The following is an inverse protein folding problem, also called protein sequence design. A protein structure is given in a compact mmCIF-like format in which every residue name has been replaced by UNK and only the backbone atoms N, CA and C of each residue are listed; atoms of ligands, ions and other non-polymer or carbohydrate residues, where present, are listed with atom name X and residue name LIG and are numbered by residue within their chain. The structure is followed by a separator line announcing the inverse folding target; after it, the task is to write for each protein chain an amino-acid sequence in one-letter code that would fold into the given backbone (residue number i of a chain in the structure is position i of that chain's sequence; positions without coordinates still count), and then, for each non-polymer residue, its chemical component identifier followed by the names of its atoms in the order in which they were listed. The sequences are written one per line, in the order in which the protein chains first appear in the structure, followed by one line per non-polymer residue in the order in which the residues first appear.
data_IF_015589200208
#
_entry.id   IF_015589200208
#
_cell.length_a   1.000
_cell.length_b   1.000
_cell.length_c   1.000
_cell.angle_alpha   90.00
_cell.angle_beta   90.00
_cell.angle_gamma   90.00
#
_symmetry.space_group_name_H-M   'P 1'
#
loop_
_entity.id
_entity.type
_entity.pdbx_description
1 polymer ?
#
# COMPACT_ATOMS: atom_id res chain seq x y z
N UNK A 1 2.05 -59.55 59.21
CA UNK A 1 2.89 -59.46 57.61
C UNK A 1 1.58 -57.48 57.57
N UNK A 2 2.93 -57.21 56.46
CA UNK A 2 2.85 -55.81 55.78
C UNK A 2 2.65 -56.03 54.48
N UNK A 3 1.63 -56.12 53.67
CA UNK A 3 1.66 -55.93 52.29
C UNK A 3 1.93 -54.35 51.37
N UNK A 4 2.98 -54.29 51.23
CA UNK A 4 3.57 -53.06 50.28
C UNK A 4 2.45 -53.64 48.92
N UNK A 5 1.51 -52.32 48.94
CA UNK A 5 0.93 -52.28 47.59
C UNK A 5 2.21 -51.13 46.41
N UNK A 6 2.50 -51.94 45.14
CA UNK A 6 3.60 -51.17 44.53
C UNK A 6 2.11 -50.45 43.62
N UNK A 7 2.30 -48.50 43.40
CA UNK A 7 1.42 -47.81 43.02
C UNK A 7 2.43 -47.69 41.56
N UNK A 8 1.94 -48.25 40.03
CA UNK A 8 2.96 -47.62 38.78
C UNK A 8 2.27 -46.65 38.09
N UNK A 9 2.70 -45.83 38.15
CA UNK A 9 2.18 -44.67 37.85
C UNK A 9 2.54 -44.65 35.52
N UNK A 10 2.00 -45.19 35.61
CA UNK A 10 1.59 -45.06 33.56
C UNK A 10 1.79 -43.07 33.08
N UNK A 11 2.81 -43.28 33.00
CA UNK A 11 2.92 -41.39 32.36
C UNK A 11 2.55 -41.37 30.98
N UNK A 12 1.99 -41.36 30.44
CA UNK A 12 0.57 -41.03 29.13
C UNK A 12 1.83 -39.45 28.48
N UNK A 13 3.25 -39.81 27.92
CA UNK A 13 3.29 -38.82 27.09
C UNK A 13 2.58 -38.67 25.86
N UNK A 14 1.82 -37.54 25.91
CA UNK A 14 1.17 -37.15 25.05
C UNK A 14 2.24 -36.07 23.90
N UNK A 15 2.62 -37.07 23.00
CA UNK A 15 3.42 -36.07 21.77
C UNK A 15 2.62 -35.04 21.49
N UNK A 16 2.95 -33.82 21.44
CA UNK A 16 1.86 -33.12 20.87
C UNK A 16 2.71 -32.38 19.24
N UNK A 17 2.53 -33.43 18.52
CA UNK A 17 3.25 -33.12 16.98
C UNK A 17 2.60 -31.02 16.72
N UNK A 18 3.35 -30.61 17.31
CA UNK A 18 3.50 -28.73 16.76
C UNK A 18 3.78 -29.28 15.20
N UNK A 19 2.82 -29.35 14.75
CA UNK A 19 2.87 -28.80 13.25
C UNK A 19 3.04 -27.55 13.16
N UNK A 20 5.02 -27.33 12.94
CA UNK A 20 5.44 -25.77 13.10
C UNK A 20 5.01 -25.15 11.67
N UNK A 21 3.92 -24.97 11.51
CA UNK A 21 3.05 -23.73 11.09
C UNK A 21 4.24 -23.39 9.96
N UNK A 22 4.79 -23.64 8.94
CA UNK A 22 5.94 -23.01 8.06
C UNK A 22 5.28 -21.40 7.66
N UNK A 23 6.29 -20.68 8.28
CA UNK A 23 6.33 -18.99 8.30
C UNK A 23 5.77 -18.42 6.75
N UNK A 24 5.52 -17.68 6.94
CA UNK A 24 5.18 -17.27 5.30
C UNK A 24 6.39 -16.68 4.52
N UNK A 25 6.84 -16.36 3.13
CA UNK A 25 7.92 -16.79 2.75
C UNK A 25 8.05 -15.19 2.55
N UNK A 26 7.29 -14.16 2.54
CA UNK A 26 7.41 -12.70 2.87
C UNK A 26 6.15 -11.90 3.32
N UNK A 27 5.76 -11.25 4.25
CA UNK A 27 4.82 -10.20 4.65
C UNK A 27 4.38 -9.33 3.54
N UNK A 28 3.30 -9.42 2.97
CA UNK A 28 2.61 -8.62 1.89
C UNK A 28 1.92 -7.35 2.10
N UNK A 29 2.66 -6.20 1.33
CA UNK A 29 1.93 -4.87 1.71
C UNK A 29 1.21 -4.55 0.49
N UNK A 30 0.18 -3.49 0.22
CA UNK A 30 -0.70 -2.98 -0.72
C UNK A 30 -0.79 -1.68 -0.33
N UNK A 31 -0.12 -0.41 -1.63
CA UNK A 31 -0.89 0.76 -1.66
C UNK A 31 -1.93 1.04 -1.50
N UNK A 32 -3.06 1.89 -0.93
CA UNK A 32 -4.04 1.88 -0.94
C UNK A 32 -4.59 2.64 -1.32
N UNK A 33 -5.23 3.31 -2.86
CA UNK A 33 -5.54 4.82 -3.55
C UNK A 33 -6.85 5.08 -2.76
N UNK A 34 -7.43 6.33 -2.10
CA UNK A 34 -8.65 6.98 -1.54
C UNK A 34 -8.73 7.86 -2.87
N UNK A 35 -9.02 7.82 -4.12
CA UNK A 35 -9.96 8.71 -5.04
C UNK A 35 -10.83 7.95 -5.06
N UNK A 36 -11.75 7.11 -4.82
CA UNK A 36 -12.85 6.25 -5.07
C UNK A 36 -14.14 6.54 -4.04
N UNK A 37 -13.70 7.19 -2.85
CA UNK A 37 -14.72 7.53 -2.47
C UNK A 37 -14.97 9.27 -2.42
N UNK A 38 -16.66 9.15 -2.06
CA UNK A 38 -17.27 10.99 -2.39
C UNK A 38 -17.67 10.46 -3.81
N UNK A 39 -18.99 11.80 -4.32
CA UNK A 39 -19.46 11.98 -5.00
C UNK A 39 -18.76 12.97 -5.98
N UNK A 40 -19.01 12.31 -7.62
CA UNK A 40 -17.87 13.25 -8.19
C UNK A 40 -18.40 14.58 -8.69
N UNK A 41 -17.86 15.56 -8.72
CA UNK A 41 -18.03 16.46 -8.90
C UNK A 41 -19.43 16.81 -9.77
N UNK A 42 -19.43 16.43 -10.82
CA UNK A 42 -20.19 16.72 -12.06
C UNK A 42 -21.32 15.86 -11.68
N UNK A 43 -21.87 14.83 -10.88
CA UNK A 43 -22.72 13.93 -10.99
C UNK A 43 -24.30 14.61 -10.90
N UNK A 44 -23.84 16.09 -10.36
CA UNK A 44 -25.13 16.52 -10.78
C UNK A 44 -25.21 17.67 -12.06
N UNK A 45 -24.38 17.88 -12.96
CA UNK A 45 -24.72 18.53 -14.24
C UNK A 45 -25.03 17.07 -15.13
N UNK A 46 -26.03 17.99 -15.67
CA UNK A 46 -26.73 17.21 -16.99
C UNK A 46 -26.16 16.84 -18.53
N UNK A 47 -25.04 17.41 -18.66
CA UNK A 47 -24.64 17.69 -19.71
C UNK A 47 -23.10 16.53 -19.57
N UNK A 48 -22.80 15.91 -18.16
CA UNK A 48 -22.15 14.95 -17.96
C UNK A 48 -22.57 13.49 -17.48
N UNK A 49 -23.80 13.00 -18.08
CA UNK A 49 -24.54 11.79 -16.98
C UNK A 49 -23.41 10.61 -17.03
N UNK A 50 -22.40 10.79 -17.28
CA UNK A 50 -20.75 9.73 -17.19
C UNK A 50 -20.61 9.49 -15.62
N UNK A 51 -20.83 11.18 -15.11
CA UNK A 51 -20.61 11.51 -13.45
C UNK A 51 -21.54 10.55 -12.81
N UNK A 52 -22.70 10.42 -12.90
CA UNK A 52 -23.81 9.91 -12.06
C UNK A 52 -23.61 8.81 -11.46
N UNK A 53 -23.59 8.55 -10.25
CA UNK A 53 -22.98 7.14 -9.56
C UNK A 53 -22.02 7.08 -9.16
N UNK A 54 -20.66 8.11 -9.69
CA UNK A 54 -19.29 7.73 -9.61
C UNK A 54 -18.60 8.16 -8.48
N UNK A 55 -17.31 8.02 -8.54
CA UNK A 55 -16.33 8.56 -7.49
C UNK A 55 -15.83 10.05 -8.14
N UNK A 56 -15.69 11.04 -7.28
CA UNK A 56 -14.35 11.83 -6.91
C UNK A 56 -13.60 11.72 -8.21
N UNK A 57 -12.85 11.05 -8.77
CA UNK A 57 -11.57 10.48 -9.13
C UNK A 57 -12.08 9.97 -10.76
N UNK A 58 -13.31 9.93 -10.69
CA UNK A 58 -13.74 8.86 -12.07
C UNK A 58 -13.72 10.07 -12.45
N UNK A 59 -13.20 10.18 -14.29
CA UNK A 59 -13.38 10.77 -15.49
C UNK A 59 -14.38 10.10 -16.43
N UNK A 60 -14.61 10.77 -17.87
CA UNK A 60 -15.46 10.22 -18.60
C UNK A 60 -14.38 9.42 -19.24
N UNK A 61 -13.58 9.51 -19.80
CA UNK A 61 -12.50 8.96 -20.24
C UNK A 61 -12.31 6.98 -19.77
N UNK A 62 -12.77 7.22 -18.51
CA UNK A 62 -12.76 6.02 -17.93
C UNK A 62 -13.59 4.62 -17.68
N UNK A 63 -14.72 5.76 -18.24
CA UNK A 63 -16.53 5.24 -18.07
C UNK A 63 -16.55 4.41 -19.89
N UNK A 64 -16.20 5.47 -20.62
CA UNK A 64 -16.42 5.10 -22.10
C UNK A 64 -15.48 4.58 -22.80
N UNK A 65 -13.93 4.92 -22.60
CA UNK A 65 -12.72 4.24 -22.95
C UNK A 65 -12.32 2.73 -22.04
N UNK A 66 -12.46 2.36 -20.71
CA UNK A 66 -11.99 1.63 -19.56
C UNK A 66 -12.92 1.09 -19.13
N UNK A 67 -14.29 1.01 -19.34
CA UNK A 67 -15.19 -0.06 -18.75
C UNK A 67 -14.83 -1.05 -18.06
N UNK A 68 -14.34 -1.92 -18.63
CA UNK A 68 -13.29 -3.24 -17.87
C UNK A 68 -12.63 -2.49 -16.42
N UNK A 69 -12.57 -1.54 -16.35
CA UNK A 69 -11.88 -1.17 -14.83
C UNK A 69 -12.73 -0.89 -13.81
N UNK A 70 -14.01 -0.87 -13.99
CA UNK A 70 -14.70 -0.67 -13.06
C UNK A 70 -15.07 -1.78 -12.09
N UNK A 71 -14.42 -1.43 -10.74
CA UNK A 71 -14.70 -2.80 -9.59
C UNK A 71 -16.30 -3.80 -9.52
N UNK A 72 -16.08 -4.83 -9.39
CA UNK A 72 -17.64 -5.61 -9.40
C UNK A 72 -18.59 -4.83 -8.31
N UNK A 73 -18.36 -4.12 -7.52
CA UNK A 73 -19.21 -3.19 -6.57
C UNK A 73 -19.63 -2.04 -6.95
N UNK A 74 -18.57 -1.24 -8.47
CA UNK A 74 -18.83 -0.04 -8.90
C UNK A 74 -17.84 0.85 -8.72
N UNK A 75 -17.73 1.93 -8.55
CA UNK A 75 -16.97 3.20 -8.91
C UNK A 75 -16.79 3.41 -7.54
N UNK A 76 -18.08 3.53 -6.36
CA UNK A 76 -17.71 3.68 -5.27
C UNK A 76 -17.52 2.65 -4.39
N UNK A 77 -16.38 3.24 -2.96
CA UNK A 77 -16.16 2.51 -2.33
C UNK A 77 -16.15 2.99 -0.57
N UNK A 78 -16.80 3.93 -0.59
CA UNK A 78 -17.14 4.61 0.70
C UNK A 78 -18.25 4.19 1.86
N UNK A 79 -18.70 2.69 1.58
CA UNK A 79 -19.61 2.00 2.57
C UNK A 79 -18.98 1.60 3.30
N UNK A 80 -19.15 0.96 4.21
CA UNK A 80 -18.65 0.30 5.43
C UNK A 80 -18.68 -1.47 4.55
N UNK A 81 -19.62 -1.74 4.34
CA UNK A 81 -19.93 -3.46 3.41
C UNK A 81 -18.68 -3.39 2.51
N UNK A 82 -19.05 -2.29 1.52
CA UNK A 82 -17.42 -2.41 0.75
C UNK A 82 -16.21 -2.34 1.44
N UNK A 83 -15.81 -1.83 2.18
CA UNK A 83 -14.46 -1.64 3.07
C UNK A 83 -14.09 -3.05 3.70
N UNK A 84 -15.50 -3.60 4.50
CA UNK A 84 -15.14 -4.93 5.04
C UNK A 84 -15.12 -6.06 4.10
N UNK A 85 -16.16 -5.79 2.66
CA UNK A 85 -15.66 -7.13 1.48
C UNK A 85 -14.19 -7.04 1.37
N UNK A 86 -13.89 -5.77 0.95
CA UNK A 86 -12.00 -5.68 0.53
C UNK A 86 -10.94 -5.98 1.43
N UNK A 87 -11.35 -6.28 3.02
CA UNK A 87 -10.48 -6.62 3.98
C UNK A 87 -10.22 -8.23 3.76
N UNK A 88 -11.66 -8.22 4.01
CA UNK A 88 -12.05 -9.91 3.81
C UNK A 88 -11.46 -10.75 2.83
N UNK A 89 -11.24 -10.02 1.33
CA UNK A 89 -10.78 -10.43 -0.05
C UNK A 89 -8.92 -10.31 -0.26
N UNK A 90 -8.66 -9.28 0.81
CA UNK A 90 -7.65 -9.37 0.94
C UNK A 90 -6.54 -10.20 2.02
N UNK A 91 -7.32 -10.46 2.89
CA UNK A 91 -6.98 -11.73 3.55
C UNK A 91 -7.16 -13.06 2.95
N UNK A 92 -7.93 -13.14 2.79
CA UNK A 92 -8.04 -14.40 2.35
C UNK A 92 -7.15 -14.75 0.99
N UNK A 93 -6.41 -13.68 0.63
CA UNK A 93 -5.49 -13.59 -0.76
C UNK A 93 -4.08 -13.49 -0.77
N UNK A 94 -3.95 -13.26 1.19
CA UNK A 94 -2.33 -13.18 1.62
C UNK A 94 -1.83 -11.91 1.45
N UNK A 95 -2.65 -10.93 1.61
CA UNK A 95 -2.50 -9.54 2.14
C UNK A 95 -2.59 -9.54 3.55
N UNK A 96 -1.19 -8.87 3.71
CA UNK A 96 -1.25 -8.64 5.48
C UNK A 96 -1.41 -7.54 5.56
N UNK A 97 -1.45 -6.41 4.84
CA UNK A 97 -1.67 -5.18 5.10
C UNK A 97 -1.95 -3.85 3.88
N UNK A 98 -2.53 -3.12 4.53
CA UNK A 98 -2.81 -2.01 3.33
C UNK A 98 -2.14 -0.66 3.92
N UNK A 99 -1.44 -0.13 3.33
CA UNK A 99 -1.06 1.01 3.17
C UNK A 99 -1.46 2.73 2.48
N UNK A 100 -2.55 2.99 3.19
CA UNK A 100 -3.53 3.78 3.14
C UNK A 100 -2.74 4.65 2.27
N UNK A 101 -2.75 5.92 1.69
CA UNK A 101 -2.44 7.11 1.20
C UNK A 101 -2.75 8.29 2.36
N UNK A 102 -2.10 8.64 2.75
CA UNK A 102 -2.31 9.82 3.94
C UNK A 102 -2.43 11.04 2.66
N UNK A 103 -3.01 11.91 2.92
CA UNK A 103 -3.17 12.97 1.80
C UNK A 103 -2.81 14.64 3.07
N UNK A 104 -1.87 15.84 2.51
CA UNK A 104 -2.38 17.15 3.21
C UNK A 104 -3.31 18.01 1.91
N UNK A 105 -3.18 18.95 2.83
CA UNK A 105 -3.96 19.87 1.45
C UNK A 105 -2.51 20.85 0.69
N UNK A 106 -3.43 21.74 -0.05
CA UNK A 106 -2.43 22.43 -1.08
C UNK A 106 -2.57 23.75 -0.50
N UNK A 107 -3.06 23.82 0.55
CA UNK A 107 -3.37 25.77 1.17
C UNK A 107 -1.57 25.51 2.13
N UNK A 108 -0.55 24.81 2.09
CA UNK A 108 0.72 24.87 2.68
C UNK A 108 0.38 25.53 4.49
N UNK A 109 -1.08 25.54 4.84
CA UNK A 109 -0.83 25.67 5.98
C UNK A 109 -0.38 25.50 7.21
N UNK A 110 -1.09 25.62 8.67
CA UNK A 110 -0.65 25.10 9.80
C UNK A 110 -1.27 23.74 9.91
N UNK A 111 -0.82 22.28 9.79
CA UNK A 111 -1.67 20.82 9.80
C UNK A 111 -2.46 21.25 11.02
N UNK A 112 -3.79 20.51 11.44
CA UNK A 112 -4.61 20.60 11.94
C UNK A 112 -5.88 19.60 11.83
N UNK A 113 -6.30 19.33 13.04
CA UNK A 113 -7.27 18.24 13.01
C UNK A 113 -8.42 18.30 12.31
N UNK A 114 -8.90 19.38 12.33
CA UNK A 114 -10.63 19.57 12.01
C UNK A 114 -10.10 19.73 9.90
N UNK A 115 -9.01 20.26 10.04
CA UNK A 115 -9.06 20.05 8.10
C UNK A 115 -8.36 18.96 7.84
N UNK A 116 -7.84 18.07 8.51
CA UNK A 116 -7.25 16.38 7.97
C UNK A 116 -8.73 15.70 7.96
N UNK A 117 -9.61 16.18 8.62
CA UNK A 117 -10.81 15.00 8.75
C UNK A 117 -11.54 16.02 8.04
N UNK A 118 -11.32 16.70 7.06
CA UNK A 118 -12.31 17.24 6.00
C UNK A 118 -12.06 16.84 5.04
N UNK A 119 -10.82 16.58 4.45
CA UNK A 119 -10.29 15.49 3.32
C UNK A 119 -10.62 14.47 2.83
N UNK A 120 -11.60 14.26 1.59
CA UNK A 120 -12.43 13.49 1.02
C UNK A 120 -11.17 11.99 0.99
N UNK A 121 -9.89 12.57 1.11
CA UNK A 121 -9.10 11.20 0.32
C UNK A 121 -8.98 10.50 1.95
N UNK A 122 -9.81 10.33 3.12
CA UNK A 122 -9.74 9.62 4.30
C UNK A 122 -11.00 8.95 4.58
N UNK A 123 -11.24 8.68 3.91
CA UNK A 123 -13.11 8.05 3.81
C UNK A 123 -12.91 6.59 4.19
N UNK A 124 -11.92 5.81 3.21
CA UNK A 124 -11.48 5.07 2.84
C UNK A 124 -10.67 4.34 4.65
N UNK A 125 -9.91 5.03 5.10
CA UNK A 125 -9.12 5.00 6.31
C UNK A 125 -10.24 4.97 7.76
N UNK A 126 -10.74 5.94 7.33
CA UNK A 126 -12.31 6.05 8.75
C UNK A 126 -13.12 4.49 8.31
N UNK A 127 -13.12 4.33 7.39
CA UNK A 127 -14.32 3.04 7.31
C UNK A 127 -13.31 1.80 7.81
N UNK A 128 -12.32 1.72 7.54
CA UNK A 128 -11.40 0.90 7.96
C UNK A 128 -11.39 0.65 9.33
N UNK A 129 -10.85 1.55 10.03
CA UNK A 129 -11.00 1.50 11.30
C UNK A 129 -12.04 1.31 11.87
N UNK A 130 -13.25 1.29 11.09
CA UNK A 130 -15.16 1.33 12.23
C UNK A 130 -15.24 -0.13 11.21
N UNK A 131 -14.56 -1.02 10.50
CA UNK A 131 -14.26 -2.11 9.94
C UNK A 131 -14.69 -3.55 11.29
N UNK A 132 -15.53 -4.14 11.19
CA UNK A 132 -15.71 -5.12 12.24
C UNK A 132 -14.77 -6.20 12.09
N UNK A 133 -14.02 -6.80 11.18
CA UNK A 133 -13.54 -7.58 10.70
C UNK A 133 -11.83 -6.54 10.05
N UNK A 134 -11.78 -5.69 10.71
CA UNK A 134 -10.67 -5.35 10.59
C UNK A 134 -8.89 -5.61 10.83
N UNK A 135 -9.27 -6.44 11.84
CA UNK A 135 -8.18 -7.72 12.54
C UNK A 135 -7.39 -8.45 11.75
N UNK A 136 -8.23 -8.74 10.79
CA UNK A 136 -7.86 -9.90 9.47
C UNK A 136 -6.43 -8.99 8.36
N UNK A 137 -6.51 -8.13 8.29
CA UNK A 137 -5.37 -7.29 7.38
C UNK A 137 -4.64 -6.10 8.10
N UNK A 138 -3.66 -5.55 8.51
CA UNK A 138 -3.11 -4.49 9.39
C UNK A 138 -2.97 -3.27 7.88
N UNK A 139 -2.89 -2.17 8.83
CA UNK A 139 -3.01 -0.58 8.51
C UNK A 139 -1.50 -0.34 8.27
N UNK A 140 -1.31 0.94 7.89
CA UNK A 140 -0.05 1.54 7.52
C UNK A 140 -0.41 2.62 6.89
N UNK A 141 0.66 4.00 7.16
CA UNK A 141 0.40 5.07 6.04
C UNK A 141 1.34 4.68 5.05
N UNK A 142 0.94 5.61 3.86
CA UNK A 142 1.73 6.24 2.88
C UNK A 142 1.52 7.59 2.68
N UNK A 143 2.61 8.60 3.21
CA UNK A 143 2.39 9.96 3.35
C UNK A 143 2.53 10.37 1.69
N UNK A 144 0.93 10.98 1.00
CA UNK A 144 0.96 11.58 -0.24
C UNK A 144 1.42 12.76 -0.18
N UNK A 145 2.42 13.35 0.08
CA UNK A 145 3.41 15.07 -0.20
C UNK A 145 3.86 15.02 -1.31
N UNK A 146 2.85 14.56 -2.66
CA UNK A 146 3.73 15.40 -3.92
C UNK A 146 2.88 16.88 -4.06
N UNK A 147 3.09 17.45 -5.20
CA UNK A 147 2.56 18.28 -5.87
C UNK A 147 1.31 19.07 -5.41
N UNK A 148 0.32 19.58 -4.84
CA UNK A 148 -0.76 20.08 -4.13
C UNK A 148 -1.00 19.10 -3.22
N UNK A 149 -0.56 18.44 -2.11
CA UNK A 149 -0.48 17.94 -0.94
C UNK A 149 1.09 18.30 -0.06
N UNK A 150 1.75 18.97 -0.55
CA UNK A 150 3.19 19.30 0.18
C UNK A 150 3.04 19.36 2.20
N UNK A 151 3.52 18.85 2.34
CA UNK A 151 3.85 19.14 4.14
C UNK A 151 5.06 20.06 4.23
N UNK A 152 4.61 21.21 4.15
CA UNK A 152 5.86 22.68 4.13
C UNK A 152 6.02 22.89 5.70
N UNK A 153 7.47 22.62 6.12
CA UNK A 153 8.49 23.26 7.46
C UNK A 153 8.11 22.25 8.29
N UNK A 154 9.08 22.46 8.93
CA UNK A 154 9.42 21.32 10.43
C UNK A 154 8.45 20.91 11.32
N UNK A 155 7.57 22.38 11.63
CA UNK A 155 6.38 22.41 12.35
C UNK A 155 5.11 21.41 12.35
N UNK A 156 4.60 21.80 10.25
CA UNK A 156 3.59 20.68 9.88
C UNK A 156 4.37 19.00 9.87
N UNK A 157 5.54 18.59 9.97
CA UNK A 157 5.65 17.30 10.43
C UNK A 157 5.86 17.03 11.82
N UNK A 158 6.02 17.36 12.56
CA UNK A 158 5.80 17.47 13.86
C UNK A 158 4.26 17.35 14.15
N UNK A 159 3.21 18.73 13.85
CA UNK A 159 2.18 18.17 14.07
C UNK A 159 0.88 16.87 13.34
N UNK A 160 1.58 16.76 12.05
CA UNK A 160 1.54 15.46 11.36
C UNK A 160 1.59 14.22 11.95
N UNK A 161 2.62 14.18 12.83
CA UNK A 161 2.93 12.72 13.50
C UNK A 161 2.24 12.54 14.96
N UNK A 162 1.71 14.02 15.65
CA UNK A 162 0.68 14.28 16.75
C UNK A 162 -0.39 13.91 16.69
N UNK A 163 -0.96 13.73 15.25
CA UNK A 163 -2.20 13.70 14.38
C UNK A 163 -2.55 11.45 14.22
N UNK A 164 -1.23 11.31 14.07
CA UNK A 164 -1.29 10.13 13.83
C UNK A 164 -1.14 8.99 14.98
N UNK A 165 -0.11 10.05 15.85
CA UNK A 165 0.22 9.08 17.10
C UNK A 165 -0.98 7.86 17.63
N UNK A 166 -2.16 8.07 17.43
CA UNK A 166 -3.41 7.29 18.08
C UNK A 166 -3.32 6.11 17.08
N UNK A 167 -3.33 6.03 15.73
CA UNK A 167 -2.91 5.48 14.66
C UNK A 167 -2.12 4.43 15.01
N UNK A 168 -0.74 4.93 14.83
CA UNK A 168 0.56 4.56 15.18
C UNK A 168 1.10 3.56 16.20
N UNK A 169 -0.11 4.05 17.36
CA UNK A 169 -0.30 3.48 18.84
C UNK A 169 -1.70 1.65 18.29
N UNK A 170 -1.94 2.00 17.45
CA UNK A 170 -3.33 0.91 17.26
C UNK A 170 -2.43 -0.48 17.11
N UNK A 171 -2.71 -1.89 17.58
CA UNK A 171 -2.60 -2.34 17.21
C UNK A 171 -2.55 -3.72 16.30
N UNK A 172 -2.74 -2.87 14.96
CA UNK A 172 -3.28 -3.43 13.75
C UNK A 172 -2.42 -2.67 12.88
N UNK A 173 -1.72 -1.60 13.55
CA UNK A 173 -0.50 -1.19 12.75
C UNK A 173 0.54 -1.24 12.17
N UNK A 174 1.43 -1.53 11.06
CA UNK A 174 2.30 -2.38 10.51
C UNK A 174 3.54 -1.68 10.87
N UNK A 175 4.42 -2.09 11.73
CA UNK A 175 5.69 -2.22 12.44
C UNK A 175 6.68 -3.10 11.56
N UNK A 176 7.81 -2.00 11.90
CA UNK A 176 9.78 -2.80 11.32
C UNK A 176 10.32 -2.76 12.33
N UNK A 177 11.19 -3.85 12.63
CA UNK A 177 11.60 -3.79 13.94
C UNK A 177 10.89 -3.16 15.16
N UNK A 178 9.94 -3.27 15.03
CA UNK A 178 9.28 -2.72 16.44
C UNK A 178 8.16 -1.29 16.83
N UNK A 179 8.67 -0.71 15.26
CA UNK A 179 8.36 0.71 15.10
C UNK A 179 7.44 1.05 14.33
N UNK A 180 6.53 1.69 14.16
CA UNK A 180 5.47 1.56 12.91
C UNK A 180 6.06 2.19 12.15
N UNK A 181 5.51 1.56 10.71
CA UNK A 181 6.20 1.71 9.41
C UNK A 181 5.40 2.89 8.69
N UNK A 182 6.29 4.02 8.29
CA UNK A 182 5.70 5.31 7.41
C UNK A 182 6.36 5.42 6.16
N UNK A 183 5.36 5.54 5.28
CA UNK A 183 6.33 5.71 3.77
C UNK A 183 6.04 6.88 3.26
N UNK A 184 7.29 7.78 2.82
CA UNK A 184 7.08 8.90 2.68
C UNK A 184 7.39 9.16 1.18
N UNK A 185 6.67 9.41 0.41
CA UNK A 185 6.35 9.38 -1.32
C UNK A 185 7.29 10.06 -1.95
N UNK A 186 7.07 11.82 -1.70
CA UNK A 186 8.32 12.17 -2.01
C UNK A 186 9.55 12.62 -1.22
N UNK A 187 10.68 12.05 -1.21
CA UNK A 187 11.54 11.82 0.21
C UNK A 187 12.35 13.06 0.21
N UNK A 188 12.06 14.10 -1.13
CA UNK A 188 12.82 15.31 -0.89
C UNK A 188 12.02 16.49 -0.30
N UNK A 189 10.84 16.31 0.07
CA UNK A 189 9.70 16.97 0.79
C UNK A 189 9.96 17.26 2.29
N UNK A 190 10.75 16.32 2.44
CA UNK A 190 11.42 16.62 4.18
C UNK A 190 12.57 16.68 4.15
N UNK A 191 13.06 17.66 4.91
CA UNK A 191 14.91 17.47 4.88
C UNK A 191 15.28 16.64 6.52
N UNK A 192 16.41 16.28 6.89
CA UNK A 192 17.00 15.78 7.94
C UNK A 192 16.45 16.00 9.33
N UNK A 193 15.77 17.43 9.65
CA UNK A 193 16.11 17.99 10.15
C UNK A 193 14.28 17.33 10.89
N UNK A 194 13.50 17.68 9.44
CA UNK A 194 12.31 17.26 10.08
C UNK A 194 11.90 15.74 10.05
N UNK A 195 12.70 15.13 9.45
CA UNK A 195 12.70 13.81 10.17
C UNK A 195 13.46 13.45 11.31
N UNK A 196 14.46 13.72 12.04
CA UNK A 196 14.40 14.13 13.56
C UNK A 196 13.65 14.63 14.09
N UNK A 197 12.82 15.53 14.02
CA UNK A 197 11.48 16.32 15.00
C UNK A 197 10.45 15.19 14.72
N UNK A 198 10.48 14.64 13.63
CA UNK A 198 9.12 13.38 13.53
C UNK A 198 9.34 12.19 14.07
N UNK A 199 10.87 11.94 14.43
CA UNK A 199 11.52 10.68 15.54
C UNK A 199 11.44 11.05 17.05
N UNK A 200 11.76 12.38 17.12
CA UNK A 200 12.06 13.13 18.10
C UNK A 200 10.22 12.94 19.17
N UNK A 201 9.27 13.64 18.02
CA UNK A 201 7.77 13.71 18.76
C UNK A 201 7.24 12.35 18.88
N UNK A 202 7.42 11.03 17.91
CA UNK A 202 7.00 10.10 17.81
C UNK A 202 7.59 9.37 19.74
N UNK A 203 8.71 9.69 19.97
CA UNK A 203 9.16 9.20 21.52
C UNK A 203 8.40 9.71 22.56
N UNK A 204 8.25 11.23 22.12
CA UNK A 204 6.88 12.17 23.30
C UNK A 204 6.06 11.80 23.51
N UNK A 205 5.26 10.91 22.18
CA UNK A 205 4.39 10.64 22.21
C UNK A 205 4.12 9.05 22.24
N UNK A 206 5.07 8.46 22.95
CA UNK A 206 5.60 6.90 24.26
C UNK A 206 5.93 5.69 22.81
N UNK A 207 5.92 6.34 21.72
CA UNK A 207 6.27 5.14 20.50
C UNK A 207 8.03 4.65 20.79
N UNK A 208 8.42 3.94 20.12
CA UNK A 208 10.16 3.76 20.83
C UNK A 208 10.73 4.31 19.27
N UNK A 209 9.75 5.11 18.50
CA UNK A 209 10.18 5.97 17.14
C UNK A 209 9.52 5.33 16.30
N UNK A 210 10.00 5.88 14.52
CA UNK A 210 9.50 5.16 13.73
C UNK A 210 10.42 4.65 12.90
N UNK A 211 9.71 3.65 11.74
CA UNK A 211 10.51 3.17 11.03
C UNK A 211 9.98 3.89 9.37
N UNK A 212 10.95 4.95 9.08
CA UNK A 212 11.28 5.83 8.27
C UNK A 212 11.50 5.47 6.78
N UNK A 213 10.48 4.97 5.98
CA UNK A 213 10.79 4.17 4.33
C UNK A 213 10.26 5.38 3.12
N UNK A 214 11.59 5.82 3.01
CA UNK A 214 11.72 7.23 1.94
C UNK A 214 11.15 6.26 0.47
N UNK A 215 10.34 6.59 -0.05
CA UNK A 215 10.08 6.21 -1.90
C UNK A 215 11.18 7.04 -2.65
N UNK A 216 11.70 6.13 -3.93
CA UNK A 216 12.66 7.24 -4.72
C UNK A 216 14.34 6.77 -4.46
N UNK A 217 15.34 6.99 -5.50
CA UNK A 217 16.74 7.19 -5.05
C UNK A 217 16.98 8.18 -4.37
N UNK A 218 16.03 9.30 -4.42
CA UNK A 218 16.71 10.69 -3.61
C UNK A 218 16.62 10.30 -2.04
N UNK A 219 15.72 9.41 -1.47
CA UNK A 219 16.19 8.78 -0.12
C UNK A 219 17.80 7.94 0.15
N UNK A 220 18.16 7.62 -1.24
CA UNK A 220 19.58 7.16 -0.51
C UNK A 220 20.63 7.80 0.11
N UNK A 221 20.87 7.45 1.08
CA UNK A 221 22.20 7.99 2.03
C UNK A 221 21.25 9.13 2.88
N UNK A 222 20.17 9.38 2.69
CA UNK A 222 19.69 10.49 3.32
C UNK A 222 19.47 10.32 4.90
N UNK A 223 19.81 11.33 5.38
CA UNK A 223 19.72 11.01 7.35
C UNK A 223 18.40 10.97 7.55
N UNK A 224 17.89 10.19 8.22
CA UNK A 224 16.87 10.03 9.12
C UNK A 224 15.79 9.18 8.86
N UNK A 225 16.05 8.54 7.29
CA UNK A 225 15.17 7.50 6.91
C UNK A 225 15.95 6.20 7.07
N UNK A 226 14.71 4.97 7.63
CA UNK A 226 15.65 3.65 8.28
C UNK A 226 15.57 2.85 6.86
N UNK A 227 14.87 3.31 6.07
CA UNK A 227 14.27 1.93 4.82
C UNK A 227 14.18 3.32 3.44
N UNK A 228 14.46 1.99 2.61
CA UNK A 228 14.14 2.94 0.87
C UNK A 228 12.80 1.86 0.44
N UNK A 229 12.37 2.71 -0.47
CA UNK A 229 10.89 1.97 -1.09
C UNK A 229 11.31 2.86 -2.42
N UNK A 230 9.75 2.07 -3.16
CA UNK A 230 9.35 3.19 -4.22
C UNK A 230 7.46 3.00 -4.15
N UNK A 231 7.07 4.38 -4.47
CA UNK A 231 5.62 4.15 -4.46
C UNK A 231 5.28 3.31 -6.36
N UNK A 232 5.51 3.54 -7.19
CA UNK A 232 5.81 2.83 -8.57
C UNK A 232 7.57 3.30 -8.87
N UNK A 233 7.93 2.48 -10.02
CA UNK A 233 8.81 2.89 -11.38
C UNK A 233 8.09 2.58 -12.79
N UNK A 234 8.28 3.79 -13.18
CA UNK A 234 7.86 3.58 -14.54
C UNK A 234 8.18 4.80 -15.68
N UNK A 235 9.43 3.77 -16.05
CA UNK A 235 9.82 4.08 -17.64
C UNK A 235 9.14 5.01 -18.44
N UNK A 236 9.38 5.45 -19.48
CA UNK A 236 8.91 6.81 -20.35
C UNK A 236 7.36 7.70 -19.36
N UNK A 237 7.57 7.82 -18.29
CA UNK A 237 6.36 8.39 -17.30
C UNK A 237 6.00 10.01 -18.04
N UNK A 238 6.36 10.00 -18.82
CA UNK A 238 6.28 11.78 -19.46
C UNK A 238 6.78 11.63 -20.85
N UNK A 239 7.20 10.28 -21.67
CA UNK A 239 7.66 10.39 -22.76
C UNK A 239 6.91 10.42 -24.12
N UNK A 240 5.52 10.56 -23.80
CA UNK A 240 4.08 10.55 -24.90
C UNK A 240 3.92 9.35 -24.39
N UNK A 241 2.76 8.96 -25.33
CA UNK A 241 1.31 7.70 -25.26
C UNK A 241 1.72 6.84 -26.35
N UNK A 242 2.95 5.65 -25.21
CA UNK A 242 2.99 4.83 -26.60
C UNK A 242 3.30 2.98 -25.78
N UNK A 243 2.48 2.19 -26.44
CA UNK A 243 2.75 0.89 -25.90
C UNK A 243 4.21 0.23 -25.80
N UNK A 244 4.40 -0.24 -24.52
CA UNK A 244 5.65 -0.93 -24.18
C UNK A 244 5.41 -2.20 -23.58
N UNK A 245 6.07 -3.43 -23.37
CA UNK A 245 6.22 -4.35 -23.23
C UNK A 245 6.49 -4.33 -21.38
N UNK A 246 5.50 -4.97 -20.65
CA UNK A 246 4.92 -5.41 -19.46
C UNK A 246 6.47 -5.76 -18.65
N UNK A 247 7.52 -6.66 -19.55
CA UNK A 247 8.71 -6.91 -19.09
C UNK A 247 9.40 -5.68 -18.74
N UNK A 248 9.95 -4.73 -19.54
CA UNK A 248 10.34 -3.28 -19.57
C UNK A 248 10.28 -2.71 -18.41
N UNK A 249 8.54 -2.54 -17.99
CA UNK A 249 8.37 -1.94 -16.23
C UNK A 249 8.78 -2.97 -15.29
N UNK A 250 9.12 -4.06 -15.37
CA UNK A 250 9.12 -5.32 -14.64
C UNK A 250 10.71 -5.30 -14.37
N UNK A 251 11.65 -5.01 -15.66
CA UNK A 251 13.30 -5.19 -15.74
C UNK A 251 13.73 -3.60 -14.48
N UNK A 252 12.51 -2.15 -14.86
CA UNK A 252 12.87 -0.98 -14.85
C UNK A 252 12.60 -0.96 -13.38
N UNK A 253 11.23 -1.78 -12.99
CA UNK A 253 11.40 -1.88 -11.43
C UNK A 253 12.53 -3.01 -10.54
N UNK A 254 12.74 -3.73 -11.27
CA UNK A 254 14.15 -4.97 -9.86
C UNK A 254 15.18 -4.09 -10.44
N UNK A 255 15.64 -3.26 -11.19
CA UNK A 255 16.57 -2.71 -11.03
C UNK A 255 16.81 -1.75 -10.14
N UNK A 256 15.57 -1.02 -9.16
CA UNK A 256 15.52 -0.46 -8.55
C UNK A 256 15.96 -0.97 -6.99
N UNK A 257 16.08 -2.72 -7.16
CA UNK A 257 16.10 -3.33 -6.05
C UNK A 257 17.57 -3.26 -4.90
N UNK A 258 17.94 -2.33 -4.33
CA UNK A 258 18.91 -1.96 -3.86
C UNK A 258 19.30 -1.70 -2.41
N UNK A 259 19.44 -2.04 -1.58
CA UNK A 259 19.48 -1.65 0.11
C UNK A 259 21.10 -1.64 0.59
N UNK A 260 21.36 -1.57 1.98
CA UNK A 260 22.62 -1.17 2.64
C UNK A 260 22.22 -1.88 3.99
N UNK A 261 22.97 -2.46 5.07
CA UNK A 261 22.50 -2.70 6.18
C UNK A 261 21.83 -1.18 6.60
N UNK A 262 22.68 -0.70 6.22
CA UNK A 262 22.29 0.84 7.62
C UNK A 262 20.90 1.59 7.17
N UNK A 263 20.25 1.00 5.64
CA UNK A 263 19.24 1.61 4.71
C UNK A 263 18.81 0.63 4.09
N UNK A 264 18.17 -0.81 4.34
CA UNK A 264 17.34 -1.65 3.73
C UNK A 264 16.46 -1.15 3.03
N UNK A 265 16.06 -1.86 1.83
CA UNK A 265 15.04 -1.73 0.53
C UNK A 265 13.71 -2.39 0.98
N UNK A 266 12.86 -2.26 1.24
CA UNK A 266 11.73 -3.28 0.60
C UNK A 266 10.94 -3.08 -0.88
N UNK A 267 11.56 -4.34 -1.42
CA UNK A 267 11.13 -4.50 -2.50
C UNK A 267 9.24 -4.33 -2.82
N UNK A 268 9.34 -2.76 -4.31
CA UNK A 268 8.44 -2.80 -4.88
C UNK A 268 7.74 -3.88 -6.10
N UNK A 269 6.42 -4.29 -6.17
CA UNK A 269 6.58 -4.94 -7.35
C UNK A 269 5.07 -3.83 -8.06
N UNK A 270 5.41 -3.73 -9.30
CA UNK A 270 3.97 -2.68 -10.31
C UNK A 270 2.91 -3.89 -10.95
N UNK A 271 1.44 -4.24 -10.98
CA UNK A 271 0.61 -4.82 -11.04
C UNK A 271 1.03 -4.71 -12.83
N UNK A 272 0.57 -3.79 -12.73
CA UNK A 272 0.04 -3.04 -14.45
C UNK A 272 0.18 -1.57 -14.81
N UNK A 273 0.45 -0.66 -15.60
CA UNK A 273 0.56 0.33 -15.24
C UNK A 273 0.00 0.76 -16.75
N UNK A 274 -1.06 1.66 -17.15
CA UNK A 274 -1.77 2.40 -17.93
C UNK A 274 -2.82 3.65 -17.06
N UNK A 275 -1.78 5.07 -17.24
CA UNK A 275 -2.55 6.38 -16.96
C UNK A 275 -3.63 6.86 -17.81
N UNK A 276 -3.31 6.11 -18.82
CA UNK A 276 -4.81 6.89 -20.39
C UNK A 276 -5.81 6.83 -19.88
N UNK A 277 -7.02 6.65 -18.75
CA UNK A 277 -7.87 6.54 -18.17
C UNK A 277 -7.71 8.33 -17.95
N UNK A 278 -6.93 8.78 -17.13
CA UNK A 278 -6.75 10.16 -17.30
C UNK A 278 -6.17 10.47 -18.55
N UNK A 279 -5.48 10.46 -18.96
CA UNK A 279 -5.03 11.70 -20.36
C UNK A 279 -6.14 12.28 -20.98
N UNK A 280 -5.99 12.91 -21.81
CA UNK A 280 -6.71 13.86 -22.92
C UNK A 280 -7.55 14.90 -22.28
N UNK A 281 -8.97 15.31 -23.37
CA UNK A 281 -9.43 16.39 -22.89
C UNK A 281 -10.85 15.54 -21.68
N UNK A 282 -11.21 13.93 -22.23
CA UNK A 282 -11.97 13.04 -21.37
C UNK A 282 -11.78 12.85 -20.17
N UNK A 283 -10.01 12.95 -19.60
CA UNK A 283 -9.65 12.56 -18.60
C UNK A 283 -9.59 14.09 -17.48
N UNK A 284 -8.40 13.90 -17.14
CA UNK A 284 -7.57 15.01 -16.30
C UNK A 284 -6.69 16.06 -17.18
N UNK A 285 -6.45 15.53 -18.53
CA UNK A 285 -5.62 16.22 -18.94
C UNK A 285 -4.02 16.14 -18.59
N UNK A 286 -4.12 14.74 -17.83
CA UNK A 286 -2.36 14.66 -17.50
C UNK A 286 -1.56 14.37 -18.67
N UNK A 287 -0.25 14.64 -18.52
CA UNK A 287 1.32 14.54 -19.60
C UNK A 287 0.99 12.78 -19.93
N UNK A 288 0.85 12.37 -21.64
CA UNK A 288 0.98 11.41 -22.21
C UNK A 288 2.24 10.42 -21.25
N UNK A 289 2.03 9.17 -21.35
CA UNK A 289 3.24 8.44 -21.03
C UNK A 289 3.27 7.21 -21.68
N UNK A 290 4.13 5.90 -21.38
CA UNK A 290 4.08 4.67 -21.50
C UNK A 290 3.21 4.09 -21.37
N UNK A 291 2.34 3.18 -22.00
CA UNK A 291 1.55 2.69 -21.12
C UNK A 291 1.88 0.31 -21.50
N UNK A 292 1.49 -0.53 -20.85
CA UNK A 292 1.98 -2.27 -20.84
C UNK A 292 1.04 -2.77 -20.71
N UNK A 293 0.06 -2.89 -21.45
CA UNK A 293 -1.10 -3.59 -21.71
C UNK A 293 -1.13 -5.07 -21.62
N UNK A 294 0.22 -5.95 -22.10
CA UNK A 294 0.79 -7.10 -22.54
C UNK A 294 0.76 -7.95 -20.65
N UNK A 295 0.52 -7.10 -19.97
CA UNK A 295 0.74 -8.09 -18.59
C UNK A 295 0.02 -9.68 -18.46
N UNK A 296 0.47 -10.24 -17.39
CA UNK A 296 -0.71 -11.33 -17.24
C UNK A 296 -0.40 -11.86 -16.22
N UNK A 297 -1.42 -12.19 -15.36
CA UNK A 297 -1.17 -12.94 -13.82
C UNK A 297 -0.52 -13.76 -13.63
N UNK A 298 0.75 -14.77 -14.84
CA UNK A 298 1.33 -15.49 -14.50
C UNK A 298 2.77 -14.84 -14.47
N UNK A 299 2.72 -13.17 -15.17
CA UNK A 299 4.00 -12.83 -15.30
C UNK A 299 4.58 -11.52 -14.20
N UNK A 300 3.11 -11.42 -13.38
CA UNK A 300 3.22 -10.93 -11.79
C UNK A 300 3.46 -11.66 -10.97
N UNK A 301 2.83 -13.28 -11.16
CA UNK A 301 3.11 -14.34 -10.14
C UNK A 301 4.80 -14.20 -10.12
N UNK A 302 5.56 -14.55 -10.83
CA UNK A 302 6.63 -14.95 -11.41
C UNK A 302 7.86 -13.32 -10.51
N UNK A 303 7.74 -12.28 -10.95
CA UNK A 303 7.75 -11.42 -10.43
C UNK A 303 7.89 -11.29 -8.99
N UNK A 304 6.53 -11.45 -8.10
CA UNK A 304 6.74 -11.58 -6.65
C UNK A 304 7.55 -12.90 -6.55
N UNK A 305 7.36 -13.49 -7.12
CA UNK A 305 8.35 -14.88 -6.47
C UNK A 305 9.99 -13.96 -6.32
N UNK A 306 10.22 -13.68 -7.69
CA UNK A 306 11.43 -12.66 -7.93
C UNK A 306 11.74 -11.89 -6.68
N UNK A 307 11.31 -11.16 -6.51
CA UNK A 307 11.02 -10.50 -5.05
C UNK A 307 11.42 -10.95 -3.78
N UNK A 308 11.06 -12.05 -3.40
CA UNK A 308 10.87 -13.35 -2.38
C UNK A 308 12.28 -13.95 -2.76
N UNK A 309 12.41 -14.16 -3.69
CA UNK A 309 14.16 -14.68 -4.20
C UNK A 309 15.22 -13.70 -3.88
N UNK A 310 15.05 -12.63 -4.19
CA UNK A 310 16.20 -11.13 -4.24
C UNK A 310 16.15 -10.91 -2.36
N UNK A 311 15.28 -11.17 -1.92
CA UNK A 311 14.93 -11.01 -0.38
C UNK A 311 15.96 -12.24 0.36
N UNK A 312 15.76 -13.51 0.00
CA UNK A 312 16.58 -14.31 0.44
C UNK A 312 18.06 -14.44 -0.07
N UNK A 313 18.33 -13.99 -1.23
CA UNK A 313 19.74 -13.98 -1.49
C UNK A 313 20.35 -12.00 -0.91
N UNK A 314 19.76 -11.58 -0.39
CA UNK A 314 20.11 -10.43 0.49
C UNK A 314 19.48 -10.05 1.50
N UNK A 315 19.55 -11.08 2.83
CA UNK A 315 19.01 -10.76 4.46
C UNK A 315 19.09 -9.46 4.92
N UNK A 316 20.49 -9.11 5.03
CA UNK A 316 21.09 -7.74 5.31
C UNK A 316 20.41 -6.84 4.41
N UNK A 317 20.18 -6.52 3.59
CA UNK A 317 19.71 -5.57 3.09
C UNK A 317 18.41 -5.36 2.33
N UNK A 318 17.16 -5.66 3.53
CA UNK A 318 15.82 -5.91 3.49
C UNK A 318 15.53 -6.29 4.58
N UNK A 319 14.42 -5.78 5.04
CA UNK A 319 13.46 -6.21 6.21
C UNK A 319 13.49 -7.28 6.77
N UNK A 320 13.63 -7.56 8.76
CA UNK A 320 13.63 -8.60 8.92
C UNK A 320 12.34 -9.42 8.97
N UNK A 321 11.34 -9.02 8.23
CA UNK A 321 9.88 -8.69 8.42
C UNK A 321 9.79 -9.46 7.14
N UNK A 322 10.81 -8.76 6.32
CA UNK A 322 10.64 -9.99 4.91
C UNK A 322 9.36 -9.00 4.12
N UNK A 323 9.23 -7.71 4.07
CA UNK A 323 8.20 -7.01 3.60
C UNK A 323 8.27 -7.10 2.04
N UNK A 324 7.23 -7.07 1.05
CA UNK A 324 6.98 -6.69 -0.04
C UNK A 324 5.97 -5.58 -0.26
N UNK A 325 5.91 -4.69 -0.82
CA UNK A 325 5.07 -3.79 -1.57
C UNK A 325 4.45 -4.06 -2.76
N UNK A 326 3.22 -4.23 -3.40
CA UNK A 326 2.75 -3.95 -4.46
C UNK A 326 2.04 -2.73 -4.40
N UNK A 327 2.65 -2.02 -5.69
CA UNK A 327 1.62 -0.86 -6.60
C UNK A 327 0.30 -1.38 -7.09
N UNK A 328 -1.13 -1.42 -7.10
CA UNK A 328 -1.40 -1.33 -5.82
C UNK A 328 -2.89 -1.90 -5.44
N UNK A 329 -3.36 -2.25 -4.25
CA UNK A 329 -4.84 -2.22 -4.09
C UNK A 329 -5.83 -1.84 -5.19
N UNK A 330 -5.89 -0.69 -5.58
CA UNK A 330 -7.00 -0.19 -6.09
C UNK A 330 -6.74 1.62 -6.98
N UNK A 331 -5.65 1.37 -7.78
CA UNK A 331 -4.93 2.24 -8.62
C UNK A 331 -5.57 2.10 -10.17
N UNK A 332 -6.83 2.33 -10.26
CA UNK A 332 -7.65 2.07 -10.84
C UNK A 332 -7.61 3.04 -12.47
N UNK A 333 -7.47 4.10 -11.86
CA UNK A 333 -7.05 5.09 -13.03
C UNK A 333 -5.64 5.20 -13.95
N UNK A 334 -4.51 4.61 -13.33
CA UNK A 334 -3.31 4.27 -13.95
C UNK A 334 -3.01 2.72 -13.93
N UNK A 335 -4.26 1.57 -14.04
CA UNK A 335 -3.80 0.26 -14.55
C UNK A 335 -3.16 -0.61 -13.13
N UNK A 336 -2.71 -0.27 -12.26
CA UNK A 336 -1.70 -0.88 -11.04
C UNK A 336 -3.15 -1.25 -9.83
N UNK A 337 -4.04 -2.46 -9.99
CA UNK A 337 -4.81 -2.81 -9.03
C UNK A 337 -5.27 -4.10 -8.87
N UNK A 338 -5.41 -4.89 -7.67
CA UNK A 338 -5.63 -6.00 -7.51
C UNK A 338 -6.94 -6.22 -7.48
N UNK A 339 -7.83 -5.25 -6.89
CA UNK A 339 -9.43 -5.60 -6.88
C UNK A 339 -10.05 -6.05 -8.25
N UNK A 340 -10.85 -7.11 -7.71
CA UNK A 340 -11.98 -7.16 -8.52
C UNK A 340 -12.62 -6.05 -10.00
N UNK A 341 -12.47 -6.25 -10.91
CA UNK A 341 -13.06 -5.79 -12.11
C UNK A 341 -14.21 -6.34 -12.79
N UNK A 342 -14.99 -5.22 -13.94
CA UNK A 342 -15.28 -6.28 -14.95
C UNK A 342 -14.54 -6.75 -15.72
N UNK A 343 -13.46 -6.61 -15.82
CA UNK A 343 -12.10 -7.73 -16.52
C UNK A 343 -11.46 -8.46 -16.09
N UNK A 344 -11.38 -8.60 -14.69
CA UNK A 344 -11.11 -9.22 -14.04
C UNK A 344 -11.88 -10.06 -12.67
N UNK A 345 -13.32 -10.31 -12.77
CA UNK A 345 -14.21 -10.58 -11.51
C UNK A 345 -13.68 -11.50 -11.19
N UNK A 346 -13.02 -12.36 -11.62
CA UNK A 346 -12.32 -13.39 -10.54
C UNK A 346 -10.75 -12.99 -9.87
N UNK A 347 -10.49 -11.73 -9.50
CA UNK A 347 -9.32 -10.99 -9.14
C UNK A 347 -8.31 -12.25 -9.22
N UNK A 348 -7.73 -12.58 -10.47
CA UNK A 348 -6.94 -13.49 -11.28
C UNK A 348 -5.67 -13.27 -10.40
N UNK A 349 -5.22 -11.64 -10.73
CA UNK A 349 -3.62 -11.16 -10.18
C UNK A 349 -3.66 -11.63 -9.03
N UNK A 350 -4.88 -11.03 -7.78
CA UNK A 350 -4.62 -11.07 -6.21
C UNK A 350 -4.33 -12.59 -6.27
N UNK A 351 -5.12 -13.95 -6.81
CA UNK A 351 -5.00 -15.59 -6.83
C UNK A 351 -3.83 -15.64 -7.02
N UNK A 352 -3.17 -14.63 -7.84
CA UNK A 352 -1.53 -14.89 -7.41
C UNK A 352 -0.47 -14.81 -6.22
N UNK A 353 -0.86 -13.54 -5.62
CA UNK A 353 -0.56 -13.51 -4.45
C UNK A 353 -0.49 -14.38 -3.61
N UNK A 354 -1.50 -14.79 -3.35
CA UNK A 354 -2.24 -16.28 -2.08
C UNK A 354 -1.14 -17.37 -2.58
N UNK A 355 -1.06 -17.58 -4.24
CA UNK A 355 -0.47 -18.98 -4.92
C UNK A 355 1.32 -19.02 -4.08
N UNK A 356 1.66 -18.09 -4.12
CA UNK A 356 2.72 -17.49 -4.12
C UNK A 356 3.30 -17.71 -2.21
N UNK A 357 2.44 -16.91 -1.34
CA UNK A 357 2.75 -16.97 -0.27
C UNK A 357 2.23 -17.79 0.48
N UNK A 358 1.35 -18.58 0.11
CA UNK A 358 0.93 -19.94 1.10
C UNK A 358 1.87 -21.47 0.55
N UNK A 359 2.31 -21.06 -0.59
CA UNK A 359 3.21 -22.31 -1.57
C UNK A 359 3.93 -23.04 0.57
N UNK A 360 3.19 -24.25 0.03
CA UNK A 360 4.22 -25.17 1.10
C UNK A 360 5.08 -25.73 1.43
#
# INVERSE_FOLDING_TARGET
MKKTGILCFLLFIIGMNSYAQKEKPAMVGVYYYDGWSTENRHANNPDAPWAKNTSRMVTQRMIEDFPQREPVWGWRHDTQEIMERQIDLAADNGIDFFLFCWYWRDDKGPINKELIESIPQHVSLKLYINAKNKEKVKFGFLIANHHGGEIVGNDNWTEAVKYWSDYLKDPQYVTVDGKPLVVIFNSDGVDSEGLEKMQETAKKEGLKGLSLAGCGTKATGKSGFTHRTHYNVIPGYSAGSEEHKYQELVDATKAQWSGTEDQPYIPLLTVGWDKRPWEGPLGNNVKDGWYFPDHTPAQFRNFLSDAIRWMDDNPTKTTKERIVLIYAWNELGEGGYLVPTKGDPDATYLKQVKKVVTKQ
#
